data_IF_941979279599
#
_entry.id   IF_941979279599
#
_cell.length_a   1.000
_cell.length_b   1.000
_cell.length_c   1.000
_cell.angle_alpha   90.00
_cell.angle_beta   90.00
_cell.angle_gamma   90.00
#
_symmetry.space_group_name_H-M   'P 1'
#
loop_
_entity.id
_entity.type
_entity.pdbx_description
1 polymer ?
#
# COMPACT_ATOMS: atom_id res chain seq x y z
N UNK A 1 -17.60 22.95 22.27
CA UNK A 1 -18.73 22.36 21.44
C UNK A 1 -17.63 21.59 20.20
N UNK A 2 -18.00 20.67 19.45
CA UNK A 2 -17.67 19.98 18.89
C UNK A 2 -17.91 20.24 17.44
N UNK A 3 -16.94 20.49 16.18
CA UNK A 3 -17.11 20.98 14.84
C UNK A 3 -18.03 20.00 14.52
N UNK A 4 -18.62 20.52 13.36
CA UNK A 4 -19.44 20.14 12.86
C UNK A 4 -18.60 18.99 11.99
N UNK A 5 -17.33 19.58 11.66
CA UNK A 5 -16.02 18.16 10.95
C UNK A 5 -15.87 17.33 11.52
N UNK A 6 -16.04 17.65 13.22
CA UNK A 6 -15.51 16.29 14.41
C UNK A 6 -16.54 15.76 14.03
N UNK A 7 -17.82 15.67 13.81
CA UNK A 7 -18.88 14.94 14.23
C UNK A 7 -18.97 14.21 13.20
N UNK A 8 -19.17 14.80 11.80
CA UNK A 8 -18.95 13.75 10.78
C UNK A 8 -17.56 12.76 10.81
N UNK A 9 -16.67 13.05 10.94
CA UNK A 9 -15.46 12.08 11.37
C UNK A 9 -15.43 11.07 12.52
N UNK A 10 -16.06 11.13 13.31
CA UNK A 10 -16.61 10.31 14.24
C UNK A 10 -17.71 8.88 13.79
N UNK A 11 -18.74 9.52 13.11
CA UNK A 11 -19.75 9.16 12.77
C UNK A 11 -18.98 8.08 11.68
N UNK A 12 -18.15 8.45 10.65
CA UNK A 12 -17.23 7.29 9.79
C UNK A 12 -16.47 6.02 10.49
N UNK A 13 -15.48 7.09 11.74
CA UNK A 13 -15.28 6.16 12.54
C UNK A 13 -15.89 4.90 12.83
N UNK A 14 -16.99 5.03 13.55
CA UNK A 14 -17.91 4.17 14.51
C UNK A 14 -18.73 3.02 13.30
N UNK A 15 -18.93 3.99 12.05
CA UNK A 15 -19.16 3.05 10.77
C UNK A 15 -18.31 1.70 10.41
N UNK A 16 -16.95 2.27 10.15
CA UNK A 16 -15.97 1.21 9.84
C UNK A 16 -16.06 0.46 11.09
N UNK A 17 -15.50 0.62 12.31
CA UNK A 17 -15.45 -0.29 13.10
C UNK A 17 -16.57 -1.23 13.52
N UNK A 18 -17.87 -0.52 13.35
CA UNK A 18 -18.44 -1.30 13.32
C UNK A 18 -19.07 -2.68 12.74
N UNK A 19 -18.57 -2.00 11.29
CA UNK A 19 -18.95 -3.07 10.24
C UNK A 19 -18.10 -4.41 9.75
N UNK A 20 -16.21 -3.40 10.41
CA UNK A 20 -14.90 -4.37 10.25
C UNK A 20 -14.64 -4.81 11.82
N UNK A 21 -14.83 -4.01 12.55
CA UNK A 21 -14.21 -4.26 13.48
C UNK A 21 -12.97 -3.60 13.67
N UNK A 22 -12.57 -3.16 12.04
CA UNK A 22 -10.97 -2.56 12.40
C UNK A 22 -10.76 -0.86 12.82
N UNK A 23 -9.77 -0.95 13.62
CA UNK A 23 -9.60 -0.02 14.44
C UNK A 23 -9.19 1.00 13.67
N UNK A 24 -9.66 2.59 13.92
CA UNK A 24 -9.92 3.94 13.15
C UNK A 24 -8.87 4.61 14.31
N UNK A 25 -7.75 5.04 13.64
CA UNK A 25 -7.14 6.13 14.74
C UNK A 25 -7.26 7.56 13.99
N UNK A 26 -8.27 8.65 14.88
CA UNK A 26 -8.27 10.01 14.52
C UNK A 26 -6.95 10.75 15.20
N UNK A 27 -6.93 11.71 13.68
CA UNK A 27 -5.81 12.54 14.40
C UNK A 27 -4.26 12.18 14.38
N UNK A 28 -4.25 11.02 13.39
CA UNK A 28 -2.84 10.27 13.62
C UNK A 28 -1.73 10.73 13.34
N UNK A 29 -0.42 10.97 14.48
CA UNK A 29 0.73 11.79 13.49
C UNK A 29 1.84 10.99 13.16
N UNK A 30 1.39 11.79 11.77
CA UNK A 30 2.21 10.97 10.39
C UNK A 30 3.90 11.10 11.00
N UNK A 31 4.38 11.78 11.83
CA UNK A 31 5.78 11.34 11.94
C UNK A 31 5.75 9.95 12.02
N UNK A 32 5.06 9.42 12.74
CA UNK A 32 5.33 7.94 13.28
C UNK A 32 5.37 6.86 11.92
N UNK A 33 4.98 7.05 11.16
CA UNK A 33 4.14 6.30 10.02
C UNK A 33 5.70 7.23 8.47
N UNK A 34 6.35 8.05 9.11
CA UNK A 34 6.89 8.52 7.69
C UNK A 34 8.68 7.73 8.34
N UNK A 35 9.46 7.98 7.18
CA UNK A 35 11.13 7.28 7.80
C UNK A 35 11.97 8.66 7.31
N UNK A 36 11.04 9.90 7.67
CA UNK A 36 11.67 11.16 7.90
C UNK A 36 11.18 11.66 8.80
N UNK A 37 10.13 10.88 9.63
CA UNK A 37 9.97 11.36 11.30
C UNK A 37 9.34 13.06 10.95
N UNK A 38 8.68 13.08 10.00
CA UNK A 38 8.20 14.37 9.94
C UNK A 38 6.53 13.94 9.50
N UNK A 39 6.08 15.06 9.34
CA UNK A 39 4.38 15.52 9.19
C UNK A 39 3.38 15.50 10.44
N UNK A 40 2.41 16.29 9.89
CA UNK A 40 1.07 16.24 11.00
C UNK A 40 0.50 15.28 10.89
N UNK A 41 -1.09 15.40 11.72
CA UNK A 41 -2.00 14.76 11.70
C UNK A 41 -2.74 14.26 10.44
N UNK A 42 -2.91 12.96 10.29
CA UNK A 42 -3.84 13.00 9.30
C UNK A 42 -5.36 12.44 10.21
N UNK A 43 -6.43 12.71 9.69
CA UNK A 43 -7.80 12.82 10.57
C UNK A 43 -8.16 11.16 10.25
N UNK A 44 -7.55 10.15 9.58
CA UNK A 44 -8.21 9.07 10.08
C UNK A 44 -6.59 8.16 9.57
N UNK A 45 -6.57 7.40 10.28
CA UNK A 45 -5.46 6.37 9.64
C UNK A 45 -6.12 4.77 9.80
N UNK A 46 -5.80 4.12 9.08
CA UNK A 46 -6.35 2.63 8.99
C UNK A 46 -5.34 1.56 8.66
N UNK A 47 -5.59 0.03 8.92
CA UNK A 47 -4.74 -0.80 8.62
C UNK A 47 -5.34 -2.27 8.29
N UNK A 48 -6.32 -1.80 6.90
CA UNK A 48 -7.09 -3.23 6.68
C UNK A 48 -6.09 -4.46 6.36
N UNK A 49 -6.51 -5.41 6.52
CA UNK A 49 -5.59 -6.79 6.81
C UNK A 49 -6.06 -7.68 5.28
N UNK A 50 -7.37 -7.49 5.22
CA UNK A 50 -7.66 -8.65 3.95
C UNK A 50 -8.05 -7.38 2.89
N UNK A 51 -8.60 -7.77 1.47
CA UNK A 51 -9.14 -7.21 0.35
C UNK A 51 -10.13 -6.65 1.02
N UNK A 52 -11.19 -7.27 1.49
CA UNK A 52 -12.80 -7.27 1.87
C UNK A 52 -12.56 -5.78 2.77
N UNK A 53 -12.21 -6.23 3.62
CA UNK A 53 -11.73 -5.42 4.92
C UNK A 53 -11.28 -3.69 4.02
N UNK A 54 -10.48 -3.58 2.99
CA UNK A 54 -9.58 -2.90 2.28
C UNK A 54 -10.99 -1.75 1.50
N UNK A 55 -11.59 -2.94 0.40
CA UNK A 55 -12.71 -2.47 -0.39
C UNK A 55 -13.81 -1.61 0.41
N UNK A 56 -14.34 -2.21 1.57
CA UNK A 56 -15.11 -1.44 2.27
C UNK A 56 -14.79 -0.51 2.82
N UNK A 57 -13.64 -0.75 3.41
CA UNK A 57 -13.16 1.38 3.87
C UNK A 57 -13.66 2.37 2.83
N UNK A 58 -12.51 1.61 1.28
CA UNK A 58 -12.82 2.98 0.56
C UNK A 58 -14.27 3.05 0.00
N UNK A 59 -14.99 1.81 -0.01
CA UNK A 59 -16.60 2.26 -0.27
C UNK A 59 -16.88 3.31 0.62
N UNK A 60 -16.95 3.23 2.07
CA UNK A 60 -17.19 3.94 3.07
C UNK A 60 -16.94 5.45 2.79
N UNK A 61 -15.33 5.45 2.47
CA UNK A 61 -14.80 6.61 2.69
C UNK A 61 -15.46 7.90 1.09
N UNK A 62 -15.52 6.82 0.56
CA UNK A 62 -16.30 7.53 -0.62
C UNK A 62 -17.23 8.07 -0.99
N UNK A 63 -18.30 7.68 -0.16
CA UNK A 63 -19.54 7.57 0.15
C UNK A 63 -19.48 9.04 1.10
N UNK A 64 -18.55 8.96 2.01
CA UNK A 64 -18.32 10.34 2.66
C UNK A 64 -17.64 11.17 2.21
N UNK A 65 -17.64 11.46 1.08
CA UNK A 65 -16.43 12.54 0.42
C UNK A 65 -15.33 12.85 1.00
N UNK A 66 -14.43 11.94 1.57
CA UNK A 66 -13.21 11.94 2.57
C UNK A 66 -12.31 11.15 1.66
N UNK A 67 -11.65 12.32 1.35
CA UNK A 67 -9.82 11.74 0.19
C UNK A 67 -9.36 11.04 0.95
N UNK A 68 -8.88 9.89 0.23
CA UNK A 68 -8.11 8.91 0.82
C UNK A 68 -6.52 8.84 0.20
N UNK A 69 -5.18 8.41 0.96
CA UNK A 69 -3.91 8.01 0.25
C UNK A 69 -4.14 6.32 0.42
N UNK A 70 -3.47 5.56 0.00
CA UNK A 70 -2.45 4.07 0.16
C UNK A 70 -1.52 4.25 0.45
N UNK A 71 -1.02 3.74 1.39
CA UNK A 71 0.48 4.00 1.67
C UNK A 71 0.85 2.09 2.39
N UNK A 72 2.17 2.19 1.89
CA UNK A 72 3.19 1.14 2.58
C UNK A 72 4.21 1.88 3.65
N UNK A 73 5.28 1.62 3.88
CA UNK A 73 6.26 1.90 5.04
C UNK A 73 6.53 3.00 4.84
N UNK A 74 5.92 4.31 4.16
CA UNK A 74 5.87 5.82 4.18
C UNK A 74 7.45 6.12 3.80
N UNK A 75 8.46 5.39 3.07
CA UNK A 75 9.64 5.59 2.77
C UNK A 75 10.16 6.54 1.97
N UNK A 76 9.50 7.04 0.86
CA UNK A 76 9.20 8.04 0.42
C UNK A 76 7.65 9.04 0.27
N UNK A 77 7.24 9.20 1.50
CA UNK A 77 6.45 10.04 1.91
C UNK A 77 7.06 11.26 2.58
N UNK A 78 6.58 12.40 2.25
CA UNK A 78 7.09 13.81 3.33
C UNK A 78 5.54 14.09 2.93
N UNK A 79 4.60 14.74 4.28
CA UNK A 79 3.52 15.01 5.15
C UNK A 79 3.87 16.33 5.36
N UNK A 80 2.86 17.26 5.42
CA UNK A 80 2.91 18.99 5.81
C UNK A 80 2.68 19.00 6.99
N UNK A 81 3.57 19.52 8.15
CA UNK A 81 3.14 19.94 9.37
C UNK A 81 1.50 20.16 9.76
N UNK A 82 0.98 20.79 8.74
CA UNK A 82 -0.52 20.95 8.55
C UNK A 82 -1.06 19.40 8.63
N UNK A 83 -0.38 18.45 8.27
CA UNK A 83 -0.89 16.84 8.50
C UNK A 83 -1.89 16.72 7.11
N UNK A 84 -2.58 15.39 7.07
CA UNK A 84 -3.44 15.31 5.40
C UNK A 84 -5.01 15.54 6.18
N UNK A 85 -6.27 16.18 5.43
CA UNK A 85 -7.06 16.13 5.42
C UNK A 85 -8.16 14.80 4.91
N UNK A 86 -7.89 13.68 5.43
CA UNK A 86 -8.77 12.47 4.83
C UNK A 86 -8.04 11.52 5.64
N UNK A 87 -8.24 10.47 5.16
CA UNK A 87 -7.93 9.41 5.54
C UNK A 87 -6.51 8.65 4.84
N UNK A 88 -5.63 8.39 5.56
CA UNK A 88 -4.19 7.21 5.40
C UNK A 88 -4.42 5.71 5.63
N UNK A 89 -4.95 5.07 4.71
CA UNK A 89 -4.89 3.55 4.50
C UNK A 89 -3.29 2.66 4.44
N UNK A 90 -2.99 2.03 5.24
CA UNK A 90 -1.39 1.27 5.36
C UNK A 90 -1.94 0.34 5.02
N UNK A 91 -1.39 -0.03 3.81
CA UNK A 91 -1.11 -1.68 3.82
C UNK A 91 0.50 -2.46 4.32
N UNK A 92 0.97 -2.51 5.19
CA UNK A 92 1.75 -2.75 6.15
C UNK A 92 1.95 -4.18 6.13
N UNK A 93 2.49 -4.58 7.12
CA UNK A 93 3.40 -6.22 7.59
C UNK A 93 2.06 -6.94 7.65
N UNK A 94 0.73 -6.45 8.13
CA UNK A 94 -0.49 -7.57 8.16
C UNK A 94 -1.18 -8.11 7.15
N UNK A 95 -0.78 -7.20 5.66
CA UNK A 95 -1.12 -7.00 4.49
C UNK A 95 0.18 -7.79 3.71
N UNK A 96 0.57 -8.75 4.24
CA UNK A 96 2.43 -9.29 3.63
C UNK A 96 2.14 -10.81 3.43
N UNK A 97 1.35 -11.76 2.99
CA UNK A 97 1.32 -12.90 2.47
C UNK A 97 2.32 -13.04 1.25
N UNK A 98 3.10 -14.17 1.31
CA UNK A 98 3.87 -14.37 -0.17
C UNK A 98 3.87 -15.62 -0.24
N UNK A 99 3.48 -16.37 -1.82
CA UNK A 99 3.76 -17.99 -2.50
C UNK A 99 4.45 -17.73 -3.65
N UNK A 100 5.27 -19.47 -3.25
CA UNK A 100 6.41 -19.56 -4.50
C UNK A 100 5.26 -20.96 -5.45
N UNK A 101 5.11 -20.64 -6.85
CA UNK A 101 4.83 -21.29 -8.17
C UNK A 101 5.93 -21.81 -8.49
N UNK A 102 6.68 -22.50 -8.41
CA UNK A 102 7.84 -22.88 -9.55
C UNK A 102 8.68 -21.86 -9.55
N UNK A 103 9.12 -20.98 -10.56
CA UNK A 103 10.33 -19.98 -10.59
C UNK A 103 9.69 -18.60 -10.20
N UNK A 104 8.36 -18.52 -9.76
CA UNK A 104 8.01 -17.36 -9.65
C UNK A 104 7.11 -17.42 -8.71
N UNK A 105 7.56 -16.04 -7.97
CA UNK A 105 6.78 -15.42 -6.42
C UNK A 105 5.45 -14.60 -6.48
N UNK A 106 4.84 -14.93 -6.06
CA UNK A 106 3.28 -14.18 -5.82
C UNK A 106 3.64 -13.30 -4.33
N UNK A 107 3.37 -11.78 -4.34
CA UNK A 107 3.26 -11.66 -2.95
C UNK A 107 2.47 -10.11 -2.89
N UNK A 108 2.10 -10.07 -2.05
CA UNK A 108 1.42 -8.86 -1.52
C UNK A 108 1.69 -7.39 -1.48
N UNK A 109 1.05 -6.34 -1.39
CA UNK A 109 1.96 -5.06 -1.47
C UNK A 109 2.55 -4.60 -0.04
N UNK A 110 1.80 -5.37 1.02
CA UNK A 110 2.58 -4.68 2.28
C UNK A 110 4.08 -5.49 2.38
N UNK A 111 4.21 -6.51 1.80
CA UNK A 111 5.56 -7.05 1.97
C UNK A 111 6.84 -5.92 1.52
N UNK A 112 7.58 -6.10 2.49
CA UNK A 112 9.07 -5.70 2.80
C UNK A 112 9.91 -5.72 1.67
N UNK A 113 10.49 -4.91 0.31
CA UNK A 113 11.47 -5.54 -0.21
C UNK A 113 12.24 -6.47 0.58
N UNK A 114 13.08 -6.11 1.32
CA UNK A 114 14.28 -6.29 1.71
C UNK A 114 13.92 -7.98 2.26
N UNK A 115 12.45 -8.04 2.51
CA UNK A 115 11.59 -9.48 3.49
C UNK A 115 11.21 -10.49 2.07
N UNK A 116 10.93 -9.57 1.26
CA UNK A 116 10.81 -10.29 -0.32
C UNK A 116 12.03 -11.10 -1.19
N UNK A 117 13.07 -9.96 -1.18
CA UNK A 117 14.34 -10.81 -1.16
C UNK A 117 14.91 -11.67 -0.77
N UNK A 118 14.90 -11.52 0.48
CA UNK A 118 15.37 -12.82 1.33
C UNK A 118 14.41 -14.16 1.27
N UNK A 119 13.57 -13.98 1.13
CA UNK A 119 12.11 -15.03 0.67
C UNK A 119 12.63 -15.97 -0.78
N UNK A 120 12.86 -14.99 -1.66
CA UNK A 120 13.24 -15.53 -3.07
C UNK A 120 14.88 -16.02 -3.09
N UNK A 121 15.77 -15.58 -2.38
CA UNK A 121 16.83 -16.51 -1.87
C UNK A 121 17.22 -17.50 -1.09
N UNK A 122 16.27 -17.38 0.12
CA UNK A 122 15.87 -18.91 0.47
C UNK A 122 15.40 -19.62 -0.05
N UNK A 123 14.18 -19.27 -1.38
CA UNK A 123 13.70 -20.32 -1.92
C UNK A 123 14.48 -20.75 -3.53
N UNK A 124 15.86 -20.36 -3.59
CA UNK A 124 16.87 -20.86 -4.20
C UNK A 124 16.15 -19.55 -5.50
N UNK A 125 15.38 -19.20 -5.52
CA UNK A 125 14.92 -18.14 -6.43
C UNK A 125 16.34 -16.69 -6.78
N UNK A 126 16.55 -16.14 -7.92
CA UNK A 126 17.84 -15.29 -8.36
C UNK A 126 17.11 -14.14 -9.17
N UNK A 127 17.57 -13.12 -9.28
CA UNK A 127 16.96 -11.91 -9.77
C UNK A 127 15.98 -10.76 -9.28
N UNK A 128 16.17 -11.11 -7.88
CA UNK A 128 15.41 -10.20 -7.13
C UNK A 128 16.24 -9.27 -5.59
N UNK A 129 17.58 -9.82 -5.62
CA UNK A 129 18.49 -8.92 -4.88
C UNK A 129 18.86 -8.16 -4.92
N UNK A 130 18.52 -7.08 -5.82
CA UNK A 130 18.70 -5.47 -5.30
C UNK A 130 17.22 -4.72 -4.83
N UNK A 131 16.44 -5.60 -4.12
CA UNK A 131 15.31 -5.23 -3.53
C UNK A 131 15.53 -5.66 -1.88
N UNK A 132 17.04 -5.92 -1.50
CA UNK A 132 17.28 -6.33 -0.33
C UNK A 132 17.74 -4.65 0.16
N UNK A 133 18.76 -3.56 -0.85
CA UNK A 133 18.89 -2.73 -0.20
C UNK A 133 17.70 -1.59 -0.29
N UNK A 134 16.42 -1.89 -0.64
CA UNK A 134 15.33 -0.80 -1.12
C UNK A 134 14.62 -0.70 0.43
N UNK A 135 14.32 0.45 0.86
CA UNK A 135 13.73 0.53 1.91
C UNK A 135 12.12 1.12 0.84
N UNK A 136 11.23 0.23 1.71
CA UNK A 136 9.63 0.14 1.06
C UNK A 136 8.80 -1.25 1.23
N UNK A 137 7.67 -0.92 0.30
CA UNK A 137 7.10 -2.36 0.18
C UNK A 137 6.53 -2.46 -1.23
N UNK A 138 6.17 -3.49 -1.69
CA UNK A 138 6.25 -4.15 -3.08
C UNK A 138 5.07 -3.10 -3.79
N UNK A 139 3.84 -2.73 -3.22
CA UNK A 139 2.88 -1.59 -3.41
C UNK A 139 3.54 -0.51 -3.51
N UNK A 140 4.18 -0.01 -2.94
CA UNK A 140 4.81 1.25 -3.03
C UNK A 140 6.47 1.06 -4.14
N UNK A 141 6.80 0.37 -4.35
CA UNK A 141 8.06 -0.01 -5.48
C UNK A 141 7.83 0.15 -6.45
N UNK A 142 5.94 -0.90 -7.27
CA UNK A 142 5.09 -0.94 -8.34
C UNK A 142 4.65 0.52 -8.50
N UNK A 143 4.42 1.28 -7.78
CA UNK A 143 3.87 2.52 -7.87
C UNK A 143 4.86 3.46 -8.32
N UNK A 144 6.61 3.23 -7.74
CA UNK A 144 7.16 3.85 -7.98
C UNK A 144 8.69 3.61 -9.39
N UNK A 145 8.07 2.07 -10.11
CA UNK A 145 9.16 1.42 -10.70
C UNK A 145 10.36 1.29 -9.54
N UNK A 146 10.45 1.29 -8.87
CA UNK A 146 11.74 1.34 -7.32
C UNK A 146 12.76 0.34 -8.29
N UNK A 147 14.12 0.88 -8.40
CA UNK A 147 15.04 0.32 -8.97
C UNK A 147 16.72 -0.05 -7.94
N UNK A 148 17.46 -0.14 -8.35
CA UNK A 148 18.68 -0.09 -7.60
C UNK A 148 19.32 -0.84 -8.89
N UNK A 149 20.89 -0.84 -8.96
CA UNK A 149 22.11 -1.54 -9.24
C UNK A 149 21.86 -1.95 -10.58
N UNK A 150 21.10 -0.34 -11.26
CA UNK A 150 20.99 -0.97 -12.88
C UNK A 150 19.49 -2.40 -12.97
N UNK A 151 19.05 -2.95 -12.12
CA UNK A 151 17.66 -3.60 -12.17
C UNK A 151 16.54 -2.50 -11.62
N UNK A 152 15.27 -3.14 -11.95
CA UNK A 152 14.02 -2.11 -11.59
C UNK A 152 12.65 -3.16 -11.09
N UNK A 153 11.65 -2.81 -9.99
CA UNK A 153 11.19 -3.89 -10.13
C UNK A 153 10.19 -4.63 -11.37
N UNK A 154 9.80 -3.08 -12.31
CA UNK A 154 9.08 -3.40 -13.19
C UNK A 154 9.64 -4.66 -14.25
N UNK A 155 11.22 -5.15 -14.14
CA UNK A 155 11.60 -5.62 -15.56
C UNK A 155 11.30 -6.93 -14.56
N UNK A 156 11.12 -7.12 -13.54
CA UNK A 156 10.95 -8.46 -12.52
C UNK A 156 9.27 -8.99 -12.43
N UNK A 157 8.55 -7.78 -12.83
CA UNK A 157 6.91 -8.09 -12.67
C UNK A 157 6.35 -8.80 -13.63
N UNK A 158 5.71 -10.05 -13.98
CA UNK A 158 4.78 -10.95 -14.59
C UNK A 158 3.34 -10.98 -14.91
N UNK A 159 3.00 -10.04 -13.44
CA UNK A 159 1.62 -9.47 -13.17
C UNK A 159 1.51 -8.96 -12.25
N UNK A 160 0.41 -7.82 -11.81
CA UNK A 160 0.07 -7.13 -10.93
C UNK A 160 -1.74 -7.49 -10.65
N UNK A 161 -1.71 -7.37 -9.46
CA UNK A 161 -3.49 -7.30 -8.58
C UNK A 161 -3.82 -6.10 -8.34
N UNK A 162 -4.30 -5.48 -8.82
CA UNK A 162 -5.61 -4.42 -8.09
C UNK A 162 -6.89 -4.65 -7.89
N UNK A 163 -7.10 -3.44 -6.88
CA UNK A 163 -8.81 -3.58 -6.42
C UNK A 163 -9.38 -2.94 -7.37
N UNK A 164 -10.54 -3.14 -8.29
CA UNK A 164 -11.62 -3.03 -8.93
C UNK A 164 -12.93 -3.21 -8.42
N UNK A 165 -13.84 -2.43 -8.02
CA UNK A 165 -14.85 -2.64 -7.00
C UNK A 165 -14.24 -3.09 -5.73
N UNK A 166 -14.55 -4.55 -5.55
CA UNK A 166 -15.01 -5.48 -4.07
C UNK A 166 -13.97 -6.22 -4.60
N UNK A 167 -13.34 -6.27 -6.10
CA UNK A 167 -13.00 -7.59 -6.44
C UNK A 167 -10.87 -7.29 -6.75
N UNK A 168 -10.53 -8.28 -6.73
CA UNK A 168 -8.75 -8.54 -6.86
C UNK A 168 -8.59 -8.93 -8.79
N UNK A 169 -8.39 -8.10 -9.50
CA UNK A 169 -8.66 -8.19 -10.55
C UNK A 169 -6.66 -8.25 -11.15
N UNK A 170 -6.65 -9.46 -11.54
CA UNK A 170 -5.09 -9.53 -12.47
C UNK A 170 -4.71 -8.68 -13.62
N UNK A 171 -3.79 -7.53 -13.64
CA UNK A 171 -3.26 -6.97 -14.71
C UNK A 171 -2.23 -7.58 -15.31
N UNK A 172 -2.12 -8.03 -16.76
CA UNK A 172 -0.77 -9.22 -16.87
C UNK A 172 0.21 -8.42 -17.36
N UNK A 173 1.14 -8.61 -17.25
CA UNK A 173 2.82 -8.14 -17.69
C UNK A 173 2.59 -6.99 -19.31
N UNK A 174 1.69 -7.53 -20.01
CA UNK A 174 1.60 -6.57 -21.20
C UNK A 174 0.89 -5.30 -21.31
N UNK A 175 -0.02 -5.11 -20.37
CA UNK A 175 -0.58 -4.16 -20.08
C UNK A 175 -0.14 -3.40 -19.12
N UNK A 176 1.53 -3.99 -18.27
CA UNK A 176 1.92 -2.95 -17.41
C UNK A 176 2.93 -2.29 -17.76
N UNK A 177 2.79 -0.98 -17.47
CA UNK A 177 3.62 0.26 -18.36
C UNK A 177 4.65 0.75 -17.03
N UNK A 178 6.38 0.62 -17.45
CA UNK A 178 6.99 1.46 -16.61
C UNK A 178 8.08 1.92 -17.23
N UNK A 179 8.56 2.86 -16.47
CA UNK A 179 9.40 3.87 -16.78
C UNK A 179 10.06 4.48 -15.70
N UNK A 180 10.79 5.32 -15.84
CA UNK A 180 11.75 6.31 -14.56
C UNK A 180 10.90 6.63 -13.40
N UNK A 181 10.81 6.35 -12.51
CA UNK A 181 10.57 6.86 -11.44
C UNK A 181 8.32 6.47 -12.08
N UNK A 182 7.83 5.66 -12.86
CA UNK A 182 6.94 6.04 -13.31
C UNK A 182 6.08 4.39 -13.30
N UNK A 183 5.08 4.07 -13.15
CA UNK A 183 4.17 3.11 -13.32
C UNK A 183 2.64 3.19 -13.65
N UNK A 184 2.21 2.90 -14.97
CA UNK A 184 0.46 3.33 -14.85
C UNK A 184 -0.01 2.49 -13.65
N UNK A 185 -0.03 1.81 -13.10
CA UNK A 185 -0.39 1.37 -11.44
C UNK A 185 -0.55 2.76 -10.83
N UNK A 186 -0.06 3.57 -11.01
CA UNK A 186 -0.46 4.99 -10.20
C UNK A 186 -1.61 5.13 -9.80
N UNK A 187 -2.53 4.89 -10.57
CA UNK A 187 -3.97 5.40 -10.29
C UNK A 187 -4.83 4.13 -10.22
N UNK A 188 -3.90 2.72 -9.34
CA UNK A 188 -4.65 1.69 -9.14
C UNK A 188 -4.56 1.59 -7.74
N UNK A 189 -5.50 1.09 -7.11
CA UNK A 189 -5.10 0.10 -5.90
C UNK A 189 -4.64 -0.89 -5.85
N UNK A 190 -3.49 -1.01 -5.52
CA UNK A 190 -2.08 -2.42 -5.40
C UNK A 190 -2.40 -3.18 -4.99
N UNK A 191 -2.79 -4.33 -4.89
CA UNK A 191 -2.99 -4.86 -3.86
C UNK A 191 -1.78 -6.03 -3.53
N UNK A 192 -1.51 -7.14 -4.76
CA UNK A 192 -0.29 -8.02 -4.89
C UNK A 192 0.57 -7.93 -6.31
N UNK A 193 1.69 -8.70 -6.13
CA UNK A 193 2.51 -8.64 -7.51
C UNK A 193 2.80 -10.18 -8.24
N UNK A 194 3.08 -10.82 -8.87
CA UNK A 194 4.03 -11.88 -9.34
C UNK A 194 4.86 -11.04 -10.10
N UNK A 195 6.13 -12.32 -9.36
CA UNK A 195 7.46 -11.77 -9.80
C UNK A 195 7.97 -13.13 -10.42
N UNK A 196 9.08 -12.92 -11.42
CA UNK A 196 10.30 -13.68 -12.61
C UNK A 196 11.29 -13.49 -12.36
#
# INVERSE_FOLDING_TARGET
MESSCQRKALAIADKIESHLGLKVKLSEPMHKHTSFRVGGPADFYLEPTTVQELSVVIDLLLEAGVPFKIIGNGTNLLVSDNGYRGAIIRLGPRYASWLREGNQLWAEAGISLPVLAKRAANEGLSGLEFLSGIPGTVGGALYMNAGAWGSTIGAKVVAAWVLKGQEMVQIPRTELDFAYRYSNLRKQTILAAQFQ
#
